data_IF_801001012649
#
_entry.id   IF_801001012649
#
_cell.length_a   1.000
_cell.length_b   1.000
_cell.length_c   1.000
_cell.angle_alpha   90.00
_cell.angle_beta   90.00
_cell.angle_gamma   90.00
#
_symmetry.space_group_name_H-M   'P 1'
#
loop_
_entity.id
_entity.type
_entity.pdbx_description
1 polymer ?
#
# COMPACT_ATOMS: atom_id res chain seq x y z
N UNK A 1 25.76 34.60 -13.00
CA UNK A 1 24.28 35.06 -13.67
C UNK A 1 23.33 33.85 -13.20
N UNK A 2 23.71 32.90 -13.24
CA UNK A 2 22.83 31.31 -13.77
C UNK A 2 22.14 30.83 -12.50
N UNK A 3 22.95 30.97 -10.99
CA UNK A 3 22.35 31.09 -9.48
C UNK A 3 21.23 32.32 -8.94
N UNK A 4 21.29 33.08 -9.61
CA UNK A 4 20.28 33.90 -9.09
C UNK A 4 19.00 33.64 -9.75
N UNK A 5 18.89 33.03 -11.09
CA UNK A 5 17.82 33.17 -12.25
C UNK A 5 16.95 31.46 -11.23
N UNK A 6 17.99 30.83 -10.51
CA UNK A 6 17.76 29.53 -10.12
C UNK A 6 17.08 29.84 -8.70
N UNK A 7 17.99 30.90 -7.90
CA UNK A 7 17.01 31.13 -6.66
C UNK A 7 15.54 31.97 -6.96
N UNK A 8 15.42 32.54 -8.30
CA UNK A 8 14.13 33.38 -8.21
C UNK A 8 12.94 32.52 -8.81
N UNK A 9 13.52 31.34 -9.71
CA UNK A 9 12.77 30.69 -10.03
C UNK A 9 12.07 29.06 -8.74
N UNK A 10 12.68 29.37 -7.99
CA UNK A 10 12.56 28.51 -6.62
C UNK A 10 11.07 29.59 -5.84
N UNK A 11 12.06 31.02 -5.56
CA UNK A 11 10.88 31.76 -5.07
C UNK A 11 9.91 32.19 -5.49
N UNK A 12 9.57 31.97 -7.16
CA UNK A 12 8.32 32.59 -7.89
C UNK A 12 7.82 31.14 -8.02
N UNK A 13 7.97 29.46 -7.52
CA UNK A 13 7.23 28.98 -7.36
C UNK A 13 6.87 28.71 -5.91
N UNK A 14 7.62 29.16 -5.05
CA UNK A 14 6.87 29.36 -3.45
C UNK A 14 5.84 30.09 -3.61
N UNK A 15 6.47 31.37 -4.31
CA UNK A 15 5.16 32.45 -4.55
C UNK A 15 3.80 32.03 -4.62
N UNK A 16 3.82 31.16 -6.66
CA UNK A 16 2.66 30.40 -7.01
C UNK A 16 1.94 29.49 -5.45
N UNK A 17 2.87 29.12 -4.89
CA UNK A 17 2.06 27.84 -3.83
C UNK A 17 1.60 28.64 -2.95
N UNK A 18 1.43 29.45 -2.59
CA UNK A 18 0.94 30.74 -1.42
C UNK A 18 -0.49 30.60 -0.88
N UNK A 19 -1.20 30.39 -2.40
CA UNK A 19 -2.61 30.13 -2.42
C UNK A 19 -3.09 28.74 -3.25
N UNK A 20 -2.25 27.41 -3.18
CA UNK A 20 -2.69 26.39 -3.60
C UNK A 20 -2.84 25.67 -2.48
N UNK A 21 -4.00 24.74 -2.35
CA UNK A 21 -4.34 23.86 -1.41
C UNK A 21 -3.65 22.36 -2.36
N UNK A 22 -3.66 21.36 -1.37
CA UNK A 22 -3.50 19.93 -1.92
C UNK A 22 -4.52 19.30 -2.75
N UNK A 23 -5.74 20.15 -2.67
CA UNK A 23 -7.24 19.43 -3.88
C UNK A 23 -7.16 20.30 -4.75
N UNK A 24 -6.38 21.55 -4.84
CA UNK A 24 -6.07 22.16 -6.44
C UNK A 24 -5.29 21.11 -7.52
N UNK A 25 -4.49 19.98 -6.87
CA UNK A 25 -3.97 18.68 -7.65
C UNK A 25 -4.70 18.10 -8.04
N UNK A 26 -6.14 17.69 -7.33
CA UNK A 26 -6.36 16.40 -7.48
C UNK A 26 -7.64 16.75 -8.96
N UNK A 27 -7.46 15.82 -9.48
CA UNK A 27 -8.79 15.58 -11.03
C UNK A 27 -10.28 16.31 -10.25
N UNK A 28 -10.72 16.93 -11.38
CA UNK A 28 -12.12 17.66 -11.19
C UNK A 28 -12.92 16.49 -11.01
N UNK A 29 -12.65 15.27 -11.52
CA UNK A 29 -13.71 14.27 -11.37
C UNK A 29 -13.80 13.49 -9.81
N UNK A 30 -12.39 13.79 -9.05
CA UNK A 30 -12.38 13.45 -8.00
C UNK A 30 -12.83 13.95 -6.80
N UNK A 31 -12.95 15.33 -7.28
CA UNK A 31 -13.44 16.56 -6.18
C UNK A 31 -14.57 16.24 -5.21
N UNK A 32 -15.59 15.52 -5.31
CA UNK A 32 -16.73 15.08 -4.69
C UNK A 32 -16.27 14.01 -3.53
N UNK A 33 -15.45 13.63 -3.47
CA UNK A 33 -14.80 12.49 -2.51
C UNK A 33 -14.10 12.70 -1.64
N UNK A 34 -13.93 13.91 -1.89
CA UNK A 34 -12.38 15.11 -1.23
C UNK A 34 -13.21 16.03 -0.25
N UNK A 35 -13.28 15.70 1.48
CA UNK A 35 -13.55 15.68 2.52
C UNK A 35 -13.07 17.64 2.78
N UNK A 36 -14.06 18.27 2.99
CA UNK A 36 -13.28 19.80 3.58
C UNK A 36 -12.54 20.02 4.23
N UNK A 37 -12.38 19.27 4.64
CA UNK A 37 -11.07 19.10 5.83
C UNK A 37 -9.63 19.15 5.26
N UNK A 38 -9.48 18.84 3.93
CA UNK A 38 -8.07 18.89 2.88
C UNK A 38 -7.85 20.01 2.19
N UNK A 39 -8.76 20.68 2.14
CA UNK A 39 -8.74 22.17 1.87
C UNK A 39 -7.77 22.93 2.49
N UNK A 40 -7.09 22.71 3.78
CA UNK A 40 -6.54 23.91 4.44
C UNK A 40 -5.24 23.60 4.47
N UNK A 41 -4.62 22.39 3.94
CA UNK A 41 -3.33 22.23 4.02
C UNK A 41 -2.41 22.32 2.36
N UNK A 42 -1.44 22.85 2.81
CA UNK A 42 -0.87 23.14 1.20
C UNK A 42 -0.46 21.58 0.45
N UNK A 43 -0.30 21.41 -0.43
CA UNK A 43 0.50 21.12 -1.75
C UNK A 43 1.69 20.10 -1.09
N UNK A 44 2.01 18.95 -1.01
CA UNK A 44 3.17 18.24 -0.12
C UNK A 44 4.50 18.72 -1.52
N UNK A 45 5.61 18.36 -1.14
CA UNK A 45 7.08 18.77 -1.43
C UNK A 45 6.63 17.78 -2.36
N UNK A 46 7.30 17.62 -3.64
CA UNK A 46 7.59 16.90 -4.83
C UNK A 46 8.84 15.50 -4.37
N UNK A 47 9.56 15.90 -3.03
CA UNK A 47 10.69 15.44 -2.92
C UNK A 47 9.54 14.19 -1.95
N UNK A 48 8.90 14.51 -0.60
CA UNK A 48 8.21 13.51 -0.12
C UNK A 48 7.02 12.36 -1.22
N UNK A 49 6.77 12.78 -2.16
CA UNK A 49 5.86 11.71 -3.51
C UNK A 49 7.15 10.65 -3.47
N UNK A 50 8.51 11.14 -4.00
CA UNK A 50 9.29 10.60 -4.73
C UNK A 50 9.62 9.71 -3.38
N UNK A 51 10.00 10.12 -2.32
CA UNK A 51 10.82 9.38 -0.85
C UNK A 51 9.68 7.99 -1.01
N UNK A 52 8.10 8.86 -0.64
CA UNK A 52 7.23 7.17 -0.57
C UNK A 52 6.61 6.66 -1.86
N UNK A 53 7.08 6.92 -2.86
CA UNK A 53 7.25 6.04 -4.27
C UNK A 53 7.98 5.06 -4.27
N UNK A 54 9.13 5.47 -4.30
CA UNK A 54 10.48 4.29 -3.65
C UNK A 54 10.54 3.55 -3.15
N UNK A 55 9.79 3.75 -1.41
CA UNK A 55 9.36 2.81 -0.44
C UNK A 55 8.62 1.79 -0.41
N UNK A 56 7.63 2.35 -1.30
CA UNK A 56 6.80 1.55 -2.12
C UNK A 56 6.86 0.45 -3.32
N UNK A 57 7.86 1.21 -3.65
CA UNK A 57 8.17 0.46 -4.84
C UNK A 57 9.21 -0.80 -4.11
N UNK A 58 10.03 -0.33 -3.34
CA UNK A 58 10.28 -1.45 -2.59
C UNK A 58 9.93 -2.56 -2.17
N UNK A 59 9.21 -1.80 -1.00
CA UNK A 59 7.97 -2.59 -0.43
C UNK A 59 7.43 -3.62 -0.98
N UNK A 60 7.02 -3.18 -2.20
CA UNK A 60 6.36 -4.38 -3.66
C UNK A 60 6.86 -5.26 -4.09
N UNK A 61 8.14 -5.25 -4.47
CA UNK A 61 9.05 -5.90 -5.03
C UNK A 61 9.52 -7.21 -3.68
N UNK A 62 10.04 -6.27 -2.14
CA UNK A 62 10.29 -7.39 -1.35
C UNK A 62 8.99 -8.52 -1.32
N UNK A 63 7.54 -7.66 -1.22
CA UNK A 63 6.54 -8.47 -0.69
C UNK A 63 6.25 -9.43 -1.47
N UNK A 64 6.54 -9.00 -2.88
CA UNK A 64 5.40 -10.13 -4.39
C UNK A 64 6.88 -11.47 -4.24
N UNK A 65 7.81 -10.95 -4.18
CA UNK A 65 8.96 -11.96 -4.45
C UNK A 65 9.20 -13.43 -2.94
N UNK A 66 9.24 -12.20 -2.10
CA UNK A 66 9.03 -13.14 -0.51
C UNK A 66 7.77 -13.54 -0.40
N UNK A 67 6.91 -13.23 -0.21
CA UNK A 67 5.39 -14.02 0.11
C UNK A 67 5.38 -15.34 -1.22
N UNK A 68 5.97 -14.69 -2.84
CA UNK A 68 5.84 -15.51 -3.64
C UNK A 68 6.55 -16.48 -3.26
N UNK A 69 7.64 -16.69 -2.99
CA UNK A 69 8.53 -17.45 -2.34
C UNK A 69 7.92 -18.52 -1.55
N UNK A 70 6.95 -17.97 -0.55
CA UNK A 70 6.80 -18.78 0.65
C UNK A 70 5.62 -19.86 -0.46
N UNK A 71 4.55 -18.98 -1.08
CA UNK A 71 3.69 -19.97 -1.89
C UNK A 71 4.52 -21.25 -2.78
N UNK A 72 5.24 -20.98 -3.30
CA UNK A 72 6.21 -21.92 -3.96
C UNK A 72 6.92 -22.85 -3.41
N UNK A 73 7.50 -22.76 -1.87
CA UNK A 73 8.23 -23.76 -0.69
C UNK A 73 7.10 -24.55 -0.77
N UNK A 74 6.18 -24.34 -0.20
CA UNK A 74 4.87 -24.91 0.56
C UNK A 74 4.24 -25.76 -0.34
N UNK A 75 3.66 -25.13 -1.73
CA UNK A 75 3.12 -26.03 -2.70
C UNK A 75 4.19 -26.47 -3.17
N UNK A 76 4.96 -26.91 -3.47
CA UNK A 76 5.74 -27.74 -4.31
C UNK A 76 6.04 -28.59 -3.04
N UNK A 77 6.50 -28.67 -2.10
CA UNK A 77 6.92 -29.88 -1.01
C UNK A 77 5.80 -30.41 -0.29
N UNK A 78 6.06 -31.43 -0.79
CA UNK A 78 4.97 -32.37 -0.05
C UNK A 78 4.66 -32.79 1.02
N UNK A 79 6.19 -32.81 1.89
CA UNK A 79 6.08 -32.94 3.50
C UNK A 79 5.34 -31.81 3.47
N UNK A 80 5.38 -30.82 3.19
CA UNK A 80 4.91 -29.44 4.23
C UNK A 80 3.53 -29.01 3.91
N UNK A 81 2.74 -30.04 3.19
CA UNK A 81 1.35 -30.02 3.01
C UNK A 81 0.46 -30.59 4.58
N UNK A 82 0.62 -30.10 5.71
CA UNK A 82 -0.17 -30.09 6.91
C UNK A 82 -1.04 -29.04 6.74
N UNK A 83 -2.17 -29.08 7.55
CA UNK A 83 -3.85 -28.26 7.67
C UNK A 83 -3.10 -27.04 8.19
N UNK A 84 -2.17 -27.10 9.52
CA UNK A 84 -1.41 -25.62 10.09
C UNK A 84 -1.05 -24.86 8.80
N UNK A 85 0.31 -25.90 8.23
CA UNK A 85 0.94 -24.78 7.28
C UNK A 85 -0.26 -24.40 5.72
N UNK A 86 -1.24 -24.57 5.73
CA UNK A 86 -2.54 -24.12 4.99
C UNK A 86 -2.59 -22.67 5.36
N UNK A 87 -2.79 -22.55 6.40
CA UNK A 87 -3.13 -20.98 6.78
C UNK A 87 -1.37 -20.23 6.80
N UNK A 88 -0.65 -20.79 6.59
CA UNK A 88 0.41 -20.14 6.46
C UNK A 88 0.66 -19.79 4.77
N UNK A 89 0.09 -20.49 3.74
CA UNK A 89 0.16 -20.35 2.58
C UNK A 89 -1.17 -19.32 2.24
N UNK A 90 -2.08 -19.31 3.13
CA UNK A 90 -3.35 -18.41 2.66
C UNK A 90 -2.80 -17.24 3.30
N UNK A 91 -1.96 -16.72 4.20
CA UNK A 91 -1.79 -15.47 4.56
C UNK A 91 -0.67 -15.15 3.69
N UNK A 92 0.07 -15.58 3.04
CA UNK A 92 1.09 -15.20 2.02
C UNK A 92 0.35 -15.01 0.93
N UNK A 93 -0.61 -15.82 0.47
CA UNK A 93 -1.81 -15.61 -0.98
C UNK A 93 -2.37 -13.90 -0.29
N UNK A 94 -2.68 -13.83 0.82
CA UNK A 94 -2.90 -12.65 0.87
C UNK A 94 -2.46 -11.46 1.42
N UNK A 95 -1.33 -11.44 1.56
CA UNK A 95 0.33 -10.54 1.68
C UNK A 95 0.72 -9.81 -0.18
N UNK A 96 0.74 -11.00 -0.72
CA UNK A 96 1.13 -11.49 -2.09
C UNK A 96 0.38 -10.02 -3.00
N UNK A 97 -1.27 -10.95 -2.91
CA UNK A 97 -2.37 -10.41 -3.37
C UNK A 97 -2.54 -8.38 -3.02
N UNK A 98 -2.55 -8.24 -1.72
CA UNK A 98 -2.22 -6.69 -1.56
C UNK A 98 -1.44 -5.77 -2.20
N UNK A 99 -0.12 -6.41 -1.94
CA UNK A 99 1.00 -5.83 -2.69
C UNK A 99 0.88 -5.84 -4.12
N UNK A 100 0.43 -6.56 -4.83
CA UNK A 100 -0.19 -6.87 -5.92
C UNK A 100 -1.20 -5.59 -6.71
N UNK A 101 -2.01 -5.27 -5.75
CA UNK A 101 -3.64 -4.56 -5.97
C UNK A 101 -2.41 -3.31 -5.47
N UNK A 102 -1.86 -3.07 -4.20
CA UNK A 102 -2.47 -1.87 -3.92
C UNK A 102 -0.64 -1.02 -4.30
N UNK A 103 0.17 -1.88 -4.64
CA UNK A 103 1.66 -1.19 -4.99
C UNK A 103 1.40 -0.43 -6.22
N UNK A 104 1.39 -0.76 -7.58
CA UNK A 104 1.64 -0.13 -8.52
C UNK A 104 1.26 0.93 -8.52
N UNK A 105 -0.12 1.00 -8.31
CA UNK A 105 -1.05 2.08 -8.41
C UNK A 105 -1.12 3.14 -6.94
N UNK A 106 -0.55 2.94 -6.16
CA UNK A 106 0.41 3.61 -5.22
C UNK A 106 1.93 4.27 -5.62
N UNK A 107 2.26 3.39 -6.52
CA UNK A 107 3.49 4.45 -6.96
C UNK A 107 3.20 5.37 -7.99
N UNK A 108 2.42 4.64 -8.98
CA UNK A 108 1.94 5.51 -10.02
C UNK A 108 1.51 6.97 -9.71
N UNK A 109 0.39 7.19 -8.53
CA UNK A 109 0.32 8.07 -8.04
C UNK A 109 1.09 8.25 -7.28
N UNK A 110 2.18 8.48 -6.72
CA UNK A 110 3.36 9.06 -5.97
C UNK A 110 4.28 10.04 -7.01
N UNK A 111 4.23 8.81 -8.16
CA UNK A 111 5.34 9.83 -9.75
C UNK A 111 3.92 11.07 -10.07
N UNK A 112 2.16 10.72 -9.90
CA UNK A 112 1.85 11.82 -10.82
C UNK A 112 1.76 13.20 -9.46
N UNK A 113 2.01 13.11 -8.02
CA UNK A 113 1.79 13.69 -7.28
C UNK A 113 0.29 13.86 -6.77
N UNK A 114 -0.54 12.71 -7.44
CA UNK A 114 -1.92 13.12 -7.30
C UNK A 114 -2.95 11.75 -7.42
N UNK A 115 -4.20 11.39 -7.03
CA UNK A 115 -4.85 10.36 -7.62
C UNK A 115 -5.36 10.16 -8.61
N UNK A 116 -4.47 9.54 -10.18
CA UNK A 116 -5.02 9.56 -11.67
C UNK A 116 -5.67 8.54 -11.93
N UNK A 117 -6.51 7.53 -11.50
CA UNK A 117 -6.88 6.23 -11.98
C UNK A 117 -8.30 6.34 -11.78
N UNK A 118 -9.09 7.61 -11.52
CA UNK A 118 -10.45 8.20 -11.29
C UNK A 118 -11.23 7.47 -9.82
N UNK A 119 -12.26 7.99 -9.91
CA UNK A 119 -13.01 7.40 -8.78
C UNK A 119 -13.47 6.40 -8.12
N UNK A 120 -13.58 5.05 -9.34
CA UNK A 120 -14.34 3.77 -9.19
C UNK A 120 -13.10 2.90 -8.73
N UNK A 121 -11.78 3.30 -9.54
CA UNK A 121 -10.30 2.63 -9.12
C UNK A 121 -9.82 2.95 -7.48
N UNK A 122 -10.46 4.34 -7.06
CA UNK A 122 -9.89 4.70 -5.43
C UNK A 122 -11.24 3.66 -4.81
N UNK A 123 -12.51 3.68 -4.72
CA UNK A 123 -13.02 2.62 -4.05
C UNK A 123 -12.80 1.21 -4.10
N UNK A 124 -12.28 0.74 -5.37
CA UNK A 124 -11.48 -0.28 -5.43
C UNK A 124 -10.63 -0.59 -4.68
N UNK A 125 -9.69 0.21 -4.80
CA UNK A 125 -8.45 0.36 -3.82
C UNK A 125 -8.32 0.17 -2.02
N UNK A 126 -9.50 0.67 -1.82
CA UNK A 126 -10.11 1.14 -0.26
C UNK A 126 -10.21 -0.62 -0.56
N UNK A 127 -11.02 -0.91 -1.03
CA UNK A 127 -11.55 -2.38 -1.03
C UNK A 127 -10.67 -3.22 -0.99
N UNK A 128 -10.09 -3.39 -1.84
CA UNK A 128 -8.82 -4.64 -1.68
C UNK A 128 -8.16 -4.42 -0.36
N UNK A 129 -7.77 -3.15 -0.27
CA UNK A 129 -6.45 -2.90 0.81
C UNK A 129 -7.34 -3.46 2.19
N UNK A 130 -8.74 -3.64 2.23
CA UNK A 130 -9.25 -3.10 3.61
C UNK A 130 -9.73 -5.43 3.83
N UNK A 131 -10.54 -5.68 2.41
CA UNK A 131 -10.15 -6.91 2.12
C UNK A 131 -9.29 -8.10 2.90
N UNK A 132 -8.15 -7.89 1.75
CA UNK A 132 -6.55 -8.77 2.34
C UNK A 132 -5.87 -8.24 3.29
N UNK A 133 -6.07 -6.79 4.12
CA UNK A 133 -5.94 -6.83 5.48
C UNK A 133 -7.25 -7.63 6.67
N UNK A 134 -7.83 -7.44 6.43
CA UNK A 134 -8.97 -8.31 7.40
C UNK A 134 -8.59 -9.99 7.19
N UNK A 135 -8.54 -10.35 5.62
CA UNK A 135 -8.38 -11.65 5.52
C UNK A 135 -6.52 -12.05 6.57
N UNK A 136 -5.59 -11.61 6.31
CA UNK A 136 -4.15 -11.31 7.10
C UNK A 136 -4.96 -11.47 8.21
N UNK A 137 -5.34 -10.72 9.04
CA UNK A 137 -5.58 -10.76 10.51
C UNK A 137 -6.58 -11.86 10.88
N UNK A 138 -7.37 -12.02 10.03
CA UNK A 138 -8.36 -13.77 10.22
C UNK A 138 -7.42 -14.20 10.40
N UNK A 139 -6.52 -14.74 9.27
CA UNK A 139 -5.57 -16.10 8.91
C UNK A 139 -4.54 -16.01 10.66
N UNK A 140 -4.08 -15.11 10.72
CA UNK A 140 -3.02 -14.66 12.10
C UNK A 140 -4.03 -15.09 13.15
N UNK A 141 -5.04 -15.05 13.38
CA UNK A 141 -5.92 -15.32 14.56
C UNK A 141 -6.27 -16.56 14.56
N UNK A 142 -6.25 -17.44 13.41
CA UNK A 142 -6.48 -18.48 13.02
C UNK A 142 -4.97 -19.51 13.23
N UNK A 143 -4.15 -18.75 13.10
CA UNK A 143 -3.06 -20.07 13.11
C UNK A 143 -2.49 -19.49 14.77
N UNK A 144 -2.93 -18.46 15.42
CA UNK A 144 -2.78 -18.36 16.53
C UNK A 144 -3.62 -19.80 17.65
N UNK A 145 -4.50 -19.48 17.42
CA UNK A 145 -5.54 -20.75 17.63
C UNK A 145 -5.26 -22.03 17.66
N UNK A 146 -4.54 -22.34 16.35
CA UNK A 146 -3.95 -24.04 16.49
C UNK A 146 -2.89 -24.58 16.92
N UNK A 147 -2.04 -23.09 16.74
CA UNK A 147 -0.48 -23.14 17.87
C UNK A 147 -0.89 -23.25 19.33
N UNK A 148 -1.90 -22.47 20.03
CA UNK A 148 -2.65 -22.68 21.04
C UNK A 148 -3.52 -23.91 21.24
N UNK A 149 -3.91 -24.44 20.45
CA UNK A 149 -4.41 -26.47 20.43
C UNK A 149 -3.61 -27.26 20.58
N UNK A 150 -2.35 -27.02 19.96
CA UNK A 150 -1.09 -27.85 19.79
C UNK A 150 -0.16 -27.78 21.04
N UNK A 151 -0.13 -26.72 21.33
CA UNK A 151 0.83 -26.14 22.93
C UNK A 151 0.16 -26.57 24.03
N UNK A 152 -1.39 -26.08 23.77
CA UNK A 152 -1.82 -26.24 25.41
C UNK A 152 -3.20 -27.53 26.11
N UNK A 153 -3.65 -27.74 24.61
CA UNK A 153 -4.38 -28.83 24.29
C UNK A 153 -3.39 -30.36 24.34
N UNK A 154 -2.54 -30.06 23.90
CA UNK A 154 -1.85 -31.58 23.55
C UNK A 154 -1.90 -32.84 24.63
N UNK A 155 -2.17 -33.75 23.38
CA UNK A 155 -2.13 -35.62 23.92
C UNK A 155 -3.42 -35.25 25.19
N UNK A 156 -4.48 -34.47 25.14
CA UNK A 156 -5.34 -34.93 26.34
C UNK A 156 -6.73 -34.92 26.15
N UNK A 157 -6.90 -35.41 24.24
CA UNK A 157 -7.99 -35.55 23.72
C UNK A 157 -7.89 -36.81 23.19
#
# INVERSE_FOLDING_TARGET
MASYAAWTAVKAGVGAAMNLTVVDKVPADMLHMVDVHWYQFPPMNPLWHAMLGWAIFFLCLISLIGNGMVINIFTSTKTLKTPSNLLVVNLAFSDFLMMFTMGPPMVMNCYYETWVFGPFACEVYAMCGSLFGCVSIWTMTMIAFDRYNVIVNGISA
#
